data_IF_295442321067
#
_entry.id   IF_295442321067
#
_cell.length_a   1.000
_cell.length_b   1.000
_cell.length_c   1.000
_cell.angle_alpha   90.00
_cell.angle_beta   90.00
_cell.angle_gamma   90.00
#
_symmetry.space_group_name_H-M   'P 1'
#
loop_
_entity.id
_entity.type
_entity.pdbx_description
1 polymer ?
#
# COMPACT_ATOMS: atom_id res chain seq x y z
N UNK A 1 19.63 10.25 28.08
CA UNK A 1 18.20 10.34 27.97
C UNK A 1 18.07 8.52 28.07
N UNK A 2 17.49 7.81 29.61
CA UNK A 2 17.24 6.98 29.42
C UNK A 2 15.84 6.26 28.35
N UNK A 3 16.34 5.10 27.56
CA UNK A 3 15.14 4.96 26.81
C UNK A 3 13.73 3.95 27.36
N UNK A 4 12.56 5.01 27.93
CA UNK A 4 11.60 4.12 28.43
C UNK A 4 10.92 3.72 27.43
N UNK A 5 10.77 1.73 27.33
CA UNK A 5 9.81 1.06 26.23
C UNK A 5 8.02 1.95 26.21
N UNK A 6 7.97 2.85 27.13
CA UNK A 6 6.78 3.90 27.00
C UNK A 6 7.09 5.22 25.86
N UNK A 7 7.97 5.92 25.92
CA UNK A 7 8.07 6.58 24.75
C UNK A 7 8.06 6.85 23.40
N UNK A 8 6.57 6.28 22.59
CA UNK A 8 6.97 6.39 21.62
C UNK A 8 7.23 6.99 20.93
N UNK A 9 7.42 8.50 20.91
CA UNK A 9 8.61 9.38 19.90
C UNK A 9 9.66 8.97 19.83
N UNK A 10 9.96 8.22 20.77
CA UNK A 10 11.81 7.68 21.06
C UNK A 10 11.71 6.37 20.04
N UNK A 11 10.69 5.38 20.59
CA UNK A 11 10.27 4.03 19.87
C UNK A 11 10.32 4.44 18.15
N UNK A 12 9.60 5.41 17.74
CA UNK A 12 9.45 5.76 16.24
C UNK A 12 10.71 6.60 15.84
N UNK A 13 11.33 7.76 16.79
CA UNK A 13 12.58 7.64 16.06
C UNK A 13 14.17 7.33 15.75
N UNK A 14 13.46 6.02 16.98
CA UNK A 14 14.71 5.03 16.71
C UNK A 14 15.45 4.54 15.77
N UNK A 15 16.60 4.34 15.28
CA UNK A 15 16.79 4.09 14.01
C UNK A 15 18.02 2.86 14.61
N UNK A 16 17.82 1.69 14.32
CA UNK A 16 18.22 0.39 14.54
C UNK A 16 19.88 0.45 13.74
N UNK A 17 20.76 -0.08 14.71
CA UNK A 17 22.31 0.00 13.73
C UNK A 17 22.61 -0.67 12.81
N UNK A 18 22.91 -0.10 11.56
CA UNK A 18 23.30 -0.33 10.14
C UNK A 18 22.03 0.03 9.32
N UNK A 19 21.05 0.47 9.72
CA UNK A 19 19.88 0.77 8.86
C UNK A 19 20.28 1.87 8.32
N UNK A 20 19.84 2.10 7.21
CA UNK A 20 20.15 3.84 6.59
C UNK A 20 18.44 4.24 7.09
N UNK A 21 18.88 6.12 6.71
CA UNK A 21 17.67 6.55 7.54
C UNK A 21 16.60 6.50 6.67
N UNK A 22 16.32 6.50 5.40
CA UNK A 22 15.03 6.49 4.72
C UNK A 22 14.56 5.50 5.05
N UNK A 23 14.92 3.92 6.57
CA UNK A 23 13.96 3.02 6.69
C UNK A 23 13.37 3.51 7.49
N UNK A 24 12.65 4.96 8.44
CA UNK A 24 11.88 5.78 9.38
C UNK A 24 10.66 5.10 8.41
N UNK A 25 9.80 5.28 9.65
CA UNK A 25 8.51 5.72 9.03
C UNK A 25 8.25 6.94 8.53
N UNK A 26 9.00 8.13 9.39
CA UNK A 26 8.92 9.44 9.27
C UNK A 26 9.61 9.99 7.55
N UNK A 27 10.42 9.12 7.10
CA UNK A 27 10.85 9.13 5.84
C UNK A 27 9.94 8.61 4.83
N UNK A 28 9.04 8.09 5.63
CA UNK A 28 7.80 7.46 4.24
C UNK A 28 6.84 8.16 4.09
N UNK A 29 6.08 8.47 2.90
CA UNK A 29 5.32 9.36 2.26
C UNK A 29 3.93 8.38 1.87
N UNK A 30 3.39 8.57 2.92
CA UNK A 30 1.93 7.99 2.88
C UNK A 30 1.11 8.90 1.44
N UNK A 31 0.64 8.01 1.01
CA UNK A 31 -0.37 8.37 0.07
C UNK A 31 -1.37 7.17 0.06
N UNK A 32 -2.70 7.17 -0.47
CA UNK A 32 -3.34 6.62 0.07
C UNK A 32 -3.25 4.99 -0.99
N UNK A 33 -2.39 5.25 -1.95
CA UNK A 33 -1.61 3.70 -1.97
C UNK A 33 -0.13 3.31 -0.85
N UNK A 34 0.06 2.05 -0.44
CA UNK A 34 0.72 2.12 -0.06
C UNK A 34 2.44 1.73 -0.64
N UNK A 35 3.46 3.25 -0.38
CA UNK A 35 4.48 3.51 -0.63
C UNK A 35 5.08 2.45 -1.11
N UNK A 36 5.71 1.88 -2.02
CA UNK A 36 6.62 1.11 -3.09
C UNK A 36 7.90 0.41 -1.63
N UNK A 37 7.61 0.89 -0.12
CA UNK A 37 8.47 0.81 0.83
C UNK A 37 7.82 -0.11 1.65
N UNK A 38 6.44 -0.59 1.55
CA UNK A 38 5.96 -1.17 2.59
C UNK A 38 4.81 -1.88 2.14
N UNK A 39 4.12 -2.83 2.08
CA UNK A 39 3.12 -2.94 1.66
C UNK A 39 1.83 -3.47 3.30
N UNK A 40 1.58 -2.30 3.77
CA UNK A 40 0.77 -2.57 5.31
C UNK A 40 -0.12 -3.38 4.45
N UNK A 41 -1.48 -3.79 3.82
CA UNK A 41 -2.55 -4.77 3.52
C UNK A 41 -1.91 -5.87 4.37
N UNK A 42 -0.47 -6.42 4.20
CA UNK A 42 -0.20 -7.59 4.92
C UNK A 42 -0.97 -7.73 6.10
N UNK A 43 -0.83 -6.36 6.90
CA UNK A 43 -1.42 -6.60 8.66
C UNK A 43 -2.63 -7.49 8.47
N UNK A 44 -3.57 -7.23 7.25
CA UNK A 44 -5.19 -7.64 7.04
C UNK A 44 -5.13 -9.54 7.16
N UNK A 45 -3.64 -10.23 6.20
CA UNK A 45 -3.09 -11.49 6.33
C UNK A 45 -4.24 -12.38 7.24
N UNK A 46 -3.37 -11.73 8.72
CA UNK A 46 -3.70 -12.68 9.82
C UNK A 46 -4.53 -11.87 11.61
N UNK A 47 -5.70 -10.68 10.36
CA UNK A 47 -6.05 -9.93 11.39
C UNK A 47 -7.05 -10.47 12.55
N UNK A 48 -6.79 -12.17 11.97
CA UNK A 48 -7.95 -12.88 12.96
C UNK A 48 -7.28 -13.74 13.27
N UNK A 49 -8.23 -14.07 14.38
CA UNK A 49 -7.28 -15.77 15.55
C UNK A 49 -7.59 -16.48 14.36
N UNK A 50 -6.66 -17.84 14.18
CA UNK A 50 -6.82 -19.02 13.41
C UNK A 50 -7.21 -18.94 12.00
N UNK A 51 -7.11 -17.66 11.07
CA UNK A 51 -7.39 -17.53 9.91
C UNK A 51 -6.40 -16.77 9.02
N UNK A 52 -6.22 -17.26 7.88
CA UNK A 52 -5.27 -16.42 6.96
C UNK A 52 -6.19 -16.05 5.66
N UNK A 53 -6.14 -14.90 5.50
CA UNK A 53 -6.69 -13.97 4.24
C UNK A 53 -5.48 -13.69 3.41
N UNK A 54 -6.12 -13.60 2.27
CA UNK A 54 -5.49 -12.91 0.85
C UNK A 54 -5.59 -11.35 1.12
N UNK A 55 -5.20 -10.16 1.43
CA UNK A 55 -4.91 -9.26 1.66
C UNK A 55 -5.14 -8.23 0.56
N UNK A 56 -5.68 -8.67 -0.91
CA UNK A 56 -5.97 -8.04 -1.94
C UNK A 56 -7.42 -8.45 -2.23
N UNK A 57 -8.42 -9.62 -1.59
CA UNK A 57 -9.50 -9.70 -2.22
C UNK A 57 -10.34 -10.89 -1.05
N UNK A 58 -9.77 -10.93 0.03
CA UNK A 58 -10.24 -11.53 1.32
C UNK A 58 -10.89 -12.87 1.02
N UNK A 59 -10.01 -13.50 0.02
CA UNK A 59 -10.12 -15.35 0.73
C UNK A 59 -9.16 -15.77 1.54
N UNK A 60 -10.00 -16.68 2.48
CA UNK A 60 -9.09 -17.58 3.37
C UNK A 60 -8.39 -18.46 2.57
N UNK A 61 -7.11 -18.55 2.54
CA UNK A 61 -6.28 -18.92 2.20
C UNK A 61 -5.83 -20.39 3.32
N UNK A 62 -6.00 -20.09 4.79
CA UNK A 62 -5.81 -20.92 5.42
C UNK A 62 -6.80 -20.89 6.87
N UNK A 63 -6.92 -22.15 7.59
CA UNK A 63 -7.93 -21.43 8.32
C UNK A 63 -7.50 -23.23 9.75
N UNK A 64 -7.64 -22.02 10.90
CA UNK A 64 -7.41 -23.08 12.05
C UNK A 64 -8.37 -23.72 12.39
N UNK A 65 -9.04 -24.63 13.55
CA UNK A 65 -10.14 -24.56 14.38
C UNK A 65 -9.95 -23.60 15.17
N UNK A 66 -11.50 -23.17 15.31
CA UNK A 66 -12.80 -24.01 14.94
C UNK A 66 -12.96 -23.45 13.29
N UNK A 67 -12.17 -22.07 13.06
CA UNK A 67 -12.57 -21.89 11.44
C UNK A 67 -12.00 -23.07 10.44
N UNK A 68 -12.09 -23.94 10.38
CA UNK A 68 -10.98 -24.77 9.69
C UNK A 68 -12.22 -24.67 8.39
N UNK A 69 -13.61 -24.87 8.85
CA UNK A 69 -14.43 -25.27 7.61
C UNK A 69 -14.61 -23.97 6.26
N UNK A 70 -13.78 -23.07 6.88
CA UNK A 70 -13.62 -21.54 5.96
C UNK A 70 -12.89 -21.40 5.22
N UNK A 71 -11.80 -22.19 4.87
CA UNK A 71 -10.77 -22.49 3.71
C UNK A 71 -11.49 -22.75 2.21
N UNK A 72 -11.40 -21.23 1.39
CA UNK A 72 -11.68 -21.00 0.31
C UNK A 72 -13.15 -20.30 -0.02
N UNK A 73 -13.45 -19.26 1.56
CA UNK A 73 -14.23 -18.72 1.60
C UNK A 73 -14.11 -17.56 1.34
N UNK A 74 -14.79 -16.41 0.85
CA UNK A 74 -14.46 -15.31 1.01
C UNK A 74 -15.21 -14.28 2.04
N UNK A 75 -14.52 -13.31 3.23
CA UNK A 75 -14.89 -12.60 3.67
C UNK A 75 -15.50 -11.70 2.59
N UNK A 76 -16.97 -11.25 3.18
CA UNK A 76 -17.51 -10.39 2.52
C UNK A 76 -17.79 -8.87 3.66
N UNK A 77 -18.04 -9.07 4.68
CA UNK A 77 -18.31 -8.33 5.54
C UNK A 77 -17.87 -8.85 6.72
N UNK A 78 -17.85 -7.50 8.15
CA UNK A 78 -17.74 -7.48 9.57
C UNK A 78 -18.83 -6.84 9.68
N UNK A 79 -18.86 -7.47 10.90
CA UNK A 79 -20.15 -6.56 11.91
C UNK A 79 -19.22 -4.89 12.18
N UNK A 80 -20.09 -4.45 12.45
CA UNK A 80 -18.98 -2.90 11.98
C UNK A 80 -18.75 -2.25 13.48
N UNK A 81 -17.50 -2.48 14.52
CA UNK A 81 -17.25 -2.29 15.75
C UNK A 81 -17.46 -0.72 15.71
N UNK A 82 -18.08 0.37 15.07
CA UNK A 82 -17.74 1.63 15.39
C UNK A 82 -19.66 2.09 16.03
N UNK A 83 -20.31 1.00 14.93
CA UNK A 83 -21.59 1.32 15.36
C UNK A 83 -22.78 0.44 16.01
N UNK A 84 -21.87 -0.86 15.94
CA UNK A 84 -22.54 -1.49 16.90
C UNK A 84 -23.85 -3.07 16.34
N UNK A 85 -24.30 -2.39 15.43
CA UNK A 85 -25.40 -2.49 14.59
C UNK A 85 -25.17 -2.98 13.05
N UNK A 86 -24.08 -2.05 12.62
CA UNK A 86 -24.04 -2.46 11.22
C UNK A 86 -23.33 -3.37 10.74
N UNK A 87 -23.26 -3.81 9.16
CA UNK A 87 -22.05 -4.32 8.63
C UNK A 87 -21.20 -3.57 8.10
N UNK A 88 -19.63 -3.64 7.78
CA UNK A 88 -19.08 -2.86 7.16
C UNK A 88 -18.62 -3.90 6.73
N UNK A 89 -18.72 -3.52 4.96
CA UNK A 89 -18.63 -4.12 3.66
C UNK A 89 -17.08 -4.36 3.68
N UNK A 90 -16.43 -5.21 2.97
CA UNK A 90 -15.31 -5.14 2.90
C UNK A 90 -14.86 -5.36 1.70
N UNK A 91 -15.91 -5.61 0.37
CA UNK A 91 -16.36 -5.48 -1.12
C UNK A 91 -16.55 -4.66 -1.50
N UNK A 92 -16.61 -4.00 -2.63
CA UNK A 92 -17.13 -2.64 -3.11
C UNK A 92 -17.22 -3.40 -4.77
N UNK A 93 -17.90 -2.93 -5.35
CA UNK A 93 -18.61 -2.80 -7.07
C UNK A 93 -17.80 -1.67 -7.33
N UNK A 94 -16.54 -1.78 -8.59
CA UNK A 94 -16.09 -1.34 -9.11
C UNK A 94 -16.20 -0.54 -10.60
N UNK A 95 -16.62 1.36 -10.59
CA UNK A 95 -16.86 1.45 -11.79
C UNK A 95 -16.05 2.18 -12.36
N UNK A 96 -16.03 2.54 -13.84
CA UNK A 96 -15.06 3.18 -14.48
C UNK A 96 -15.53 4.52 -14.14
N UNK A 97 -14.54 5.40 -14.56
CA UNK A 97 -14.52 6.85 -15.01
C UNK A 97 -15.92 7.10 -15.55
N UNK A 98 -17.13 7.89 -14.95
CA UNK A 98 -18.18 8.15 -15.74
C UNK A 98 -17.77 9.36 -17.10
N UNK A 99 -18.35 8.87 -18.37
CA UNK A 99 -17.82 8.88 -19.33
C UNK A 99 -19.02 9.47 -19.87
N UNK A 100 -19.58 10.73 -21.03
CA UNK A 100 -20.53 10.93 -21.60
C UNK A 100 -20.85 9.45 -22.73
N UNK A 101 -21.84 8.74 -21.96
CA UNK A 101 -22.26 7.78 -22.55
C UNK A 101 -21.52 6.28 -22.31
N UNK A 102 -21.10 6.42 -20.96
CA UNK A 102 -20.37 4.91 -20.76
C UNK A 102 -20.85 5.33 -19.08
N UNK A 103 -22.06 4.27 -18.88
CA UNK A 103 -22.15 3.85 -17.60
C UNK A 103 -21.27 2.00 -17.50
N UNK A 104 -20.03 2.31 -17.15
CA UNK A 104 -19.82 0.58 -16.86
C UNK A 104 -19.12 0.05 -15.91
N UNK A 105 -19.66 -1.03 -15.01
CA UNK A 105 -19.19 -2.03 -14.42
C UNK A 105 -17.84 -2.80 -14.92
N UNK A 106 -16.29 -2.22 -14.13
CA UNK A 106 -15.09 -2.59 -14.23
C UNK A 106 -14.90 -3.85 -14.50
N UNK A 107 -16.11 -5.12 -14.68
CA UNK A 107 -15.69 -6.45 -14.79
C UNK A 107 -14.92 -6.97 -15.95
N UNK A 108 -14.25 -7.61 -15.96
CA UNK A 108 -13.49 -7.93 -17.11
C UNK A 108 -13.36 -9.93 -17.13
N UNK A 109 -12.35 -10.46 -17.78
CA UNK A 109 -12.42 -12.21 -17.62
C UNK A 109 -11.92 -12.52 -16.28
N UNK A 110 -11.26 -12.35 -15.66
CA UNK A 110 -10.35 -12.42 -14.40
C UNK A 110 -11.50 -11.92 -13.21
N UNK A 111 -12.01 -10.75 -13.40
CA UNK A 111 -12.94 -10.25 -12.20
C UNK A 111 -14.36 -10.07 -12.79
N UNK A 112 -14.69 -10.77 -13.03
CA UNK A 112 -16.63 -10.77 -13.81
C UNK A 112 -17.57 -9.94 -13.10
N UNK A 113 -17.19 -9.81 -11.74
CA UNK A 113 -18.22 -9.19 -10.50
C UNK A 113 -17.62 -8.08 -10.68
N UNK A 114 -16.73 -7.73 -10.82
CA UNK A 114 -15.97 -6.12 -11.18
C UNK A 114 -15.70 -5.63 -9.29
N UNK A 115 -15.45 -6.40 -8.60
CA UNK A 115 -15.71 -6.41 -7.57
C UNK A 115 -13.84 -5.82 -7.23
N UNK A 116 -13.73 -5.01 -6.42
CA UNK A 116 -12.53 -4.63 -5.65
C UNK A 116 -12.70 -4.26 -4.01
N UNK A 117 -11.59 -4.40 -3.20
CA UNK A 117 -11.04 -4.63 -2.07
C UNK A 117 -10.25 -3.43 -1.44
N UNK A 118 -11.01 -2.46 -2.42
CA UNK A 118 -10.22 -0.61 -2.15
C UNK A 118 -10.59 -0.03 -0.81
N UNK A 119 -11.80 -1.00 0.16
CA UNK A 119 -11.54 -0.15 1.78
C UNK A 119 -10.59 -1.19 2.67
N UNK A 120 -9.81 -1.38 2.58
CA UNK A 120 -8.50 -2.58 3.21
C UNK A 120 -8.47 -1.13 4.15
N UNK A 121 -7.74 0.04 4.28
CA UNK A 121 -7.32 0.89 5.31
C UNK A 121 -8.27 1.25 6.14
N UNK A 122 -9.68 1.88 5.44
CA UNK A 122 -11.16 2.00 6.91
C UNK A 122 -11.01 0.72 7.24
N UNK A 123 -11.10 -0.30 6.53
CA UNK A 123 -11.44 -1.46 7.48
C UNK A 123 -11.00 -1.82 7.99
N UNK A 124 -9.27 -1.73 8.28
CA UNK A 124 -8.20 -1.66 9.02
C UNK A 124 -8.33 -0.84 10.79
N UNK A 125 -8.69 0.36 10.13
CA UNK A 125 -8.51 1.63 11.07
C UNK A 125 -10.40 1.06 11.91
N UNK A 126 -11.26 0.66 11.40
CA UNK A 126 -12.20 0.08 12.07
C UNK A 126 -12.00 -0.83 12.78
N UNK A 127 -11.90 -1.82 12.21
CA UNK A 127 -11.32 -2.90 13.02
C UNK A 127 -10.32 -2.85 14.46
N UNK A 128 -9.37 -1.82 14.38
CA UNK A 128 -8.34 -1.79 15.10
C UNK A 128 -9.22 -1.23 16.60
N UNK A 129 -10.45 -0.87 16.81
CA UNK A 129 -11.41 -0.38 17.95
C UNK A 129 -11.78 -1.74 18.14
N UNK A 130 -11.95 -2.71 17.54
CA UNK A 130 -12.36 -4.09 18.41
C UNK A 130 -11.04 -5.36 18.46
N UNK A 131 -9.82 -4.62 18.69
CA UNK A 131 -8.78 -5.20 19.33
C UNK A 131 -8.91 -6.19 20.00
N UNK A 132 -8.30 -7.73 20.70
CA UNK A 132 -9.06 -7.99 21.76
C UNK A 132 -10.29 -8.39 21.70
N UNK A 133 -11.34 -8.10 20.80
CA UNK A 133 -12.91 -8.33 21.13
C UNK A 133 -13.19 -9.38 19.66
N UNK A 134 -14.32 -9.85 20.19
CA UNK A 134 -14.35 -11.06 18.86
C UNK A 134 -15.82 -9.75 18.49
N UNK A 135 -16.07 -10.09 16.84
CA UNK A 135 -17.04 -9.96 15.99
C UNK A 135 -17.54 -10.65 15.03
N UNK A 136 -18.58 -10.86 14.32
CA UNK A 136 -18.84 -11.46 13.46
C UNK A 136 -18.56 -11.06 12.28
N UNK A 137 -17.92 -11.97 11.36
CA UNK A 137 -17.61 -12.24 10.19
C UNK A 137 -18.50 -12.66 9.19
N UNK A 138 -18.71 -12.00 7.83
CA UNK A 138 -19.61 -12.69 6.92
C UNK A 138 -19.22 -13.23 5.81
N UNK A 139 -19.54 -14.49 5.47
CA UNK A 139 -18.32 -15.57 4.42
C UNK A 139 -19.41 -15.78 3.77
N UNK A 140 -19.00 -16.19 2.36
CA UNK A 140 -20.00 -16.78 1.04
C UNK A 140 -20.24 -18.06 1.74
N UNK A 141 -21.36 -18.26 0.75
CA UNK A 141 -22.42 -20.02 1.46
C UNK A 141 -21.62 -21.20 1.19
N UNK A 142 -20.95 -20.37 0.17
CA UNK A 142 -19.89 -21.67 -0.63
C UNK A 142 -18.53 -21.17 -1.18
N UNK A 143 -17.94 -22.15 -1.13
CA UNK A 143 -16.45 -21.79 -1.61
C UNK A 143 -16.32 -21.19 -2.81
N UNK A 144 -15.81 -19.92 -3.51
CA UNK A 144 -16.02 -19.16 -4.32
C UNK A 144 -14.48 -18.58 -4.61
N UNK A 145 -13.94 -19.23 -5.95
CA UNK A 145 -12.68 -18.88 -6.60
C UNK A 145 -12.77 -17.51 -6.62
N UNK A 146 -14.00 -17.03 -7.62
CA UNK A 146 -14.39 -15.75 -7.96
C UNK A 146 -14.72 -14.59 -6.81
N UNK A 147 -13.83 -13.22 -6.77
CA UNK A 147 -14.67 -12.38 -5.84
C UNK A 147 -16.30 -11.85 -6.51
N UNK A 148 -16.70 -12.20 -5.26
CA UNK A 148 -18.13 -11.77 -4.99
C UNK A 148 -18.41 -10.28 -4.20
N UNK A 149 -19.65 -9.76 -4.43
CA UNK A 149 -20.34 -8.41 -3.14
C UNK A 149 -20.91 -9.29 -2.62
N UNK A 150 -20.87 -8.43 -1.09
CA UNK A 150 -21.75 -8.74 -0.20
C UNK A 150 -23.44 -8.55 -1.07
N UNK A 151 -24.21 -9.52 -0.79
CA UNK A 151 -25.28 -9.43 -1.45
C UNK A 151 -26.29 -8.63 -0.70
N UNK A 152 -27.27 -7.98 -1.28
CA UNK A 152 -28.28 -6.38 -0.71
C UNK A 152 -29.21 -7.01 -0.26
N UNK A 153 -29.77 -8.33 -0.75
CA UNK A 153 -30.79 -8.60 -0.39
C UNK A 153 -30.90 -9.26 1.34
N UNK A 154 -31.43 -9.12 2.54
CA UNK A 154 -30.76 -9.72 3.23
C UNK A 154 -31.38 -10.93 3.88
N UNK A 155 -32.83 -11.76 3.07
CA UNK A 155 -32.71 -12.82 2.53
C UNK A 155 -31.28 -13.83 1.95
N UNK A 156 -30.73 -13.06 1.38
CA UNK A 156 -29.78 -13.94 0.73
C UNK A 156 -28.56 -13.54 1.48
N UNK A 157 -28.11 -12.18 2.44
CA UNK A 157 -27.71 -12.22 3.90
C UNK A 157 -27.61 -13.30 4.60
N UNK A 158 -29.06 -13.93 4.75
CA UNK A 158 -29.19 -14.58 5.89
C UNK A 158 -28.51 -16.46 5.17
N UNK A 159 -28.23 -16.33 4.10
CA UNK A 159 -27.59 -17.92 3.40
C UNK A 159 -25.69 -17.49 4.02
N UNK A 160 -25.55 -16.51 4.19
CA UNK A 160 -24.22 -16.35 4.62
C UNK A 160 -23.17 -17.14 5.68
N UNK A 161 -22.31 -17.40 5.40
CA UNK A 161 -21.50 -17.75 7.27
C UNK A 161 -21.53 -17.18 7.54
N UNK A 162 -22.08 -17.12 9.10
CA UNK A 162 -21.73 -16.00 9.99
C UNK A 162 -20.78 -17.05 10.92
N UNK A 163 -19.61 -16.60 11.67
CA UNK A 163 -18.99 -16.96 12.34
C UNK A 163 -18.64 -15.87 13.35
N UNK A 164 -17.93 -15.85 14.58
CA UNK A 164 -17.24 -14.70 15.46
C UNK A 164 -16.01 -14.85 15.28
N UNK A 165 -15.37 -13.98 15.12
CA UNK A 165 -13.91 -13.84 15.11
C UNK A 165 -13.42 -13.11 15.82
N UNK A 166 -12.16 -13.61 16.67
CA UNK A 166 -11.30 -12.45 17.23
C UNK A 166 -10.16 -11.81 16.29
N UNK A 167 -10.31 -10.27 16.69
CA UNK A 167 -9.55 -9.47 16.38
C UNK A 167 -8.07 -9.39 17.33
N UNK A 168 -7.11 -9.67 16.46
CA UNK A 168 -5.62 -9.88 16.63
C UNK A 168 -5.41 -7.80 17.24
N UNK A 169 -4.49 -8.06 18.04
CA UNK A 169 -3.93 -6.51 18.46
C UNK A 169 -2.92 -6.26 16.94
N UNK A 170 -3.03 -4.87 16.62
CA UNK A 170 -2.44 -4.35 15.31
C UNK A 170 -0.77 -3.90 15.99
N UNK A 171 -0.51 -3.90 17.27
CA UNK A 171 0.50 -3.54 17.99
C UNK A 171 0.88 -4.17 19.22
N UNK A 172 2.41 -4.42 19.23
CA UNK A 172 3.13 -5.03 20.22
C UNK A 172 2.86 -4.26 21.74
N UNK A 173 2.71 -4.85 22.71
CA UNK A 173 1.85 -4.36 24.46
C UNK A 173 3.47 -4.91 24.96
N UNK A 174 3.73 -3.69 25.83
CA UNK A 174 4.67 -3.88 26.77
C UNK A 174 4.78 -4.81 27.69
N UNK A 175 5.57 -5.75 27.84
CA UNK A 175 5.37 -7.00 29.14
C UNK A 175 5.68 -6.00 30.55
N UNK A 176 6.37 -4.90 30.67
CA UNK A 176 6.22 -4.25 31.79
C UNK A 176 4.93 -3.58 32.46
N UNK A 177 4.47 -2.62 31.62
CA UNK A 177 3.13 -2.31 31.81
C UNK A 177 2.10 -2.28 31.18
N UNK A 178 1.52 -3.29 30.58
CA UNK A 178 0.83 -3.52 29.40
C UNK A 178 0.04 -2.19 28.81
N UNK A 179 1.19 -1.34 28.01
CA UNK A 179 0.71 0.06 27.13
C UNK A 179 1.07 -0.56 25.86
N UNK A 180 0.59 0.04 24.93
CA UNK A 180 0.64 -0.56 23.57
C UNK A 180 2.31 0.28 23.32
N UNK A 181 2.81 -0.53 22.42
CA UNK A 181 4.39 -0.07 21.44
C UNK A 181 3.81 -0.01 20.15
N UNK A 182 5.10 0.86 19.94
CA UNK A 182 5.16 1.55 18.37
C UNK A 182 5.29 0.04 17.58
N UNK A 183 6.02 -1.44 17.80
CA UNK A 183 6.34 -2.56 16.81
C UNK A 183 5.04 -2.86 16.34
N UNK A 184 4.73 -3.24 15.14
CA UNK A 184 3.39 -4.64 14.95
C UNK A 184 4.07 -5.41 15.39
N UNK A 185 2.59 -6.25 15.87
CA UNK A 185 2.90 -7.27 16.53
C UNK A 185 3.37 -8.74 15.76
N UNK A 186 4.09 -8.99 15.79
CA UNK A 186 4.80 -10.41 15.10
C UNK A 186 3.66 -11.52 14.66
N UNK A 187 2.81 -12.00 15.65
CA UNK A 187 1.32 -12.36 14.56
C UNK A 187 1.08 -12.40 13.60
N UNK A 188 0.86 -10.94 13.28
CA UNK A 188 0.24 -9.68 12.20
C UNK A 188 0.73 -10.14 11.10
N UNK A 189 2.44 -10.29 11.41
CA UNK A 189 3.50 -9.76 10.26
C UNK A 189 4.67 -10.39 10.75
N UNK A 190 5.36 -10.59 9.78
CA UNK A 190 6.60 -12.08 9.66
C UNK A 190 8.07 -11.10 9.40
N UNK A 191 9.34 -11.26 9.71
CA UNK A 191 10.02 -10.95 8.63
C UNK A 191 9.95 -10.93 7.59
N UNK A 192 10.37 -9.49 6.60
CA UNK A 192 9.94 -9.78 4.71
C UNK A 192 8.82 -9.44 4.37
N UNK A 193 7.26 -9.77 5.55
CA UNK A 193 6.23 -9.88 4.59
C UNK A 193 5.72 -8.54 4.12
N UNK A 194 5.93 -7.42 5.13
CA UNK A 194 5.74 -6.24 4.49
C UNK A 194 6.45 -5.93 3.17
N UNK A 195 7.26 -5.95 2.91
CA UNK A 195 8.22 -5.85 1.33
C UNK A 195 7.68 -7.44 0.09
N UNK A 196 7.54 -8.23 0.51
CA UNK A 196 7.17 -9.78 0.01
C UNK A 196 6.49 -9.10 -1.39
N UNK A 197 5.49 -8.09 -1.30
CA UNK A 197 4.35 -8.16 -2.37
C UNK A 197 4.49 -7.19 -3.40
N UNK A 198 6.17 -6.30 -3.21
CA UNK A 198 6.55 -5.60 -3.37
C UNK A 198 7.24 -5.94 -5.05
N UNK A 199 7.74 -5.37 -6.15
CA UNK A 199 8.39 -5.84 -7.39
C UNK A 199 9.71 -6.07 -7.02
N UNK A 200 9.92 -7.24 -7.78
CA UNK A 200 11.55 -7.49 -7.42
C UNK A 200 12.41 -7.73 -8.63
N UNK A 201 13.56 -6.81 -8.98
CA UNK A 201 14.01 -5.68 -8.00
C UNK A 201 12.97 -4.88 -8.25
N UNK A 202 13.34 -4.06 -7.45
CA UNK A 202 12.54 -2.93 -7.00
C UNK A 202 12.09 -1.18 -8.19
N UNK A 203 13.08 -1.55 -8.65
CA UNK A 203 13.49 -0.82 -10.05
C UNK A 203 12.25 -0.92 -11.03
N UNK A 204 11.91 -1.49 -10.91
CA UNK A 204 10.72 -1.80 -11.45
C UNK A 204 9.32 -1.32 -11.20
N UNK A 205 9.15 -1.53 -10.07
CA UNK A 205 8.33 -0.23 -9.41
C UNK A 205 8.61 0.97 -9.27
N UNK A 206 9.62 1.28 -9.56
CA UNK A 206 9.78 2.74 -9.27
C UNK A 206 9.94 3.24 -11.10
N UNK A 207 9.81 2.77 -11.73
CA UNK A 207 9.96 3.14 -13.45
C UNK A 207 8.48 2.73 -13.83
N UNK A 208 7.50 2.11 -13.19
CA UNK A 208 6.11 1.44 -13.81
C UNK A 208 5.12 2.29 -13.37
N UNK A 209 5.37 3.05 -11.59
CA UNK A 209 4.76 3.49 -10.93
C UNK A 209 4.16 5.00 -11.75
N UNK A 210 3.71 5.16 -12.66
CA UNK A 210 3.30 6.53 -13.48
C UNK A 210 2.36 7.51 -12.29
N UNK A 211 2.08 6.93 -11.37
CA UNK A 211 0.95 7.76 -10.95
C UNK A 211 1.91 8.83 -10.22
N UNK A 212 1.07 10.36 -10.17
CA UNK A 212 1.46 11.14 -9.31
C UNK A 212 1.64 10.95 -7.88
N UNK A 213 0.96 10.10 -7.30
CA UNK A 213 0.81 9.82 -5.64
C UNK A 213 2.27 10.01 -5.09
N UNK A 214 3.41 9.75 -4.98
CA UNK A 214 4.68 9.97 -4.56
C UNK A 214 6.02 10.66 -4.49
N UNK A 215 5.30 12.17 -5.66
CA UNK A 215 5.98 13.10 -5.84
C UNK A 215 7.57 13.59 -4.74
N UNK A 216 7.07 13.33 -3.63
CA UNK A 216 8.24 13.64 -2.51
C UNK A 216 9.51 12.81 -2.26
N UNK A 217 9.11 11.05 -2.60
CA UNK A 217 9.90 10.26 -2.85
C UNK A 217 10.39 9.57 -4.41
N UNK A 218 9.86 10.26 -5.48
CA UNK A 218 10.20 9.69 -6.36
C UNK A 218 9.63 11.27 -7.07
N UNK A 219 10.11 12.05 -7.47
CA UNK A 219 9.70 13.32 -8.00
C UNK A 219 9.10 13.15 -9.41
N UNK A 220 8.29 13.31 -10.17
CA UNK A 220 7.79 13.32 -11.27
C UNK A 220 8.23 14.70 -12.14
N UNK A 221 8.01 15.71 -11.42
CA UNK A 221 8.33 17.13 -12.00
C UNK A 221 9.22 17.56 -11.17
N UNK A 222 10.61 18.16 -11.78
CA UNK A 222 11.73 18.48 -10.68
C UNK A 222 12.31 20.05 -11.29
N UNK A 223 12.99 20.88 -10.44
CA UNK A 223 13.55 22.02 -10.88
C UNK A 223 12.52 23.16 -11.46
N UNK A 224 11.32 23.25 -10.47
CA UNK A 224 10.28 23.70 -11.06
C UNK A 224 10.39 25.60 -10.85
N UNK A 225 9.86 26.23 -12.21
CA UNK A 225 9.84 27.54 -11.95
C UNK A 225 8.88 28.30 -12.52
N UNK A 226 8.22 29.00 -11.45
CA UNK A 226 6.75 30.06 -11.21
C UNK A 226 7.05 30.54 -12.68
N UNK A 227 5.52 30.52 -13.34
CA UNK A 227 5.57 31.68 -14.69
C UNK A 227 4.40 32.61 -14.22
N UNK A 228 4.83 33.63 -14.73
CA UNK A 228 3.95 35.19 -14.07
C UNK A 228 2.55 34.96 -14.56
N UNK A 229 2.38 34.35 -14.82
CA UNK A 229 0.68 33.68 -15.41
C UNK A 229 -0.16 32.56 -14.56
N UNK A 230 0.83 32.17 -14.05
CA UNK A 230 0.31 31.31 -12.88
C UNK A 230 0.78 29.71 -13.10
N UNK A 231 1.46 29.75 -14.76
CA UNK A 231 1.79 28.05 -14.88
C UNK A 231 3.32 28.27 -14.44
N UNK A 232 3.66 27.06 -14.91
CA UNK A 232 5.02 26.26 -13.93
C UNK A 232 5.66 25.84 -15.17
N UNK A 233 7.09 25.37 -14.90
CA UNK A 233 7.68 25.10 -16.18
C UNK A 233 8.69 24.37 -15.08
N UNK A 234 9.48 23.00 -15.95
CA UNK A 234 10.14 21.85 -14.78
C UNK A 234 10.99 21.45 -15.76
N UNK A 235 11.32 19.83 -15.05
CA UNK A 235 11.73 18.64 -16.02
C UNK A 235 11.22 17.77 -15.57
N UNK A 236 11.42 16.85 -16.55
CA UNK A 236 10.72 15.06 -15.71
C UNK A 236 11.86 14.63 -15.47
N UNK A 237 11.93 13.68 -13.80
CA UNK A 237 13.00 13.45 -13.37
C UNK A 237 13.87 12.32 -13.65
N UNK A 238 12.62 11.10 -14.54
CA UNK A 238 12.90 10.42 -15.29
C UNK A 238 13.53 10.63 -16.61
N UNK A 239 13.99 12.16 -17.38
CA UNK A 239 14.42 12.30 -18.06
C UNK A 239 15.86 11.82 -18.43
N UNK A 240 16.02 11.41 -19.41
CA UNK A 240 17.89 10.62 -19.48
C UNK A 240 18.81 12.56 -19.88
N UNK A 241 18.04 13.12 -20.50
CA UNK A 241 18.61 14.29 -21.03
C UNK A 241 16.85 15.52 -20.20
N UNK A 242 17.57 16.21 -19.34
CA UNK A 242 16.68 17.23 -19.11
C UNK A 242 17.33 18.89 -19.62
N UNK A 243 16.48 19.30 -20.51
CA UNK A 243 16.77 20.54 -21.60
C UNK A 243 16.80 21.84 -20.67
N UNK A 244 18.03 22.36 -20.60
CA UNK A 244 18.27 23.73 -19.68
C UNK A 244 17.48 24.42 -19.48
N UNK A 245 16.68 25.37 -18.83
CA UNK A 245 15.62 26.69 -18.43
C UNK A 245 14.64 25.63 -18.58
N UNK A 246 14.26 24.16 -18.00
CA UNK A 246 13.22 23.92 -18.25
C UNK A 246 12.41 23.18 -19.51
N UNK A 247 11.65 22.08 -19.60
CA UNK A 247 10.88 21.30 -20.46
C UNK A 247 10.51 20.11 -20.36
N UNK A 248 9.72 19.92 -20.04
CA UNK A 248 9.08 18.96 -19.38
C UNK A 248 9.24 17.70 -20.69
N UNK A 249 9.37 16.56 -20.60
CA UNK A 249 9.74 15.04 -21.51
C UNK A 249 8.69 14.32 -20.99
N UNK A 250 7.46 14.35 -22.22
CA UNK A 250 6.57 13.65 -21.61
C UNK A 250 7.02 11.79 -21.33
N UNK A 251 6.67 11.24 -20.92
CA UNK A 251 6.80 9.61 -21.05
C UNK A 251 5.86 9.06 -21.42
N UNK A 252 5.89 8.88 -22.84
CA UNK A 252 4.47 8.04 -23.61
C UNK A 252 5.41 6.69 -23.95
N UNK A 253 6.41 6.15 -22.85
CA UNK A 253 6.64 4.73 -23.26
C UNK A 253 7.37 4.48 -24.55
N UNK A 254 7.72 5.32 -25.81
CA UNK A 254 7.75 5.02 -26.30
C UNK A 254 8.75 5.74 -27.77
N UNK A 255 9.57 6.94 -27.10
CA UNK A 255 10.42 7.88 -27.44
C UNK A 255 11.91 7.32 -26.97
N UNK A 256 11.66 6.34 -25.64
CA UNK A 256 13.58 6.32 -25.32
C UNK A 256 14.04 7.30 -24.33
N UNK A 257 13.18 8.50 -24.45
CA UNK A 257 13.63 9.74 -23.79
C UNK A 257 13.43 9.80 -22.25
N UNK A 258 13.33 8.63 -22.01
CA UNK A 258 13.43 8.65 -20.20
C UNK A 258 13.98 7.22 -19.67
N UNK A 259 14.44 6.89 -18.52
CA UNK A 259 15.16 5.68 -17.98
C UNK A 259 14.58 4.72 -18.02
N UNK A 260 15.14 3.37 -18.96
CA UNK A 260 14.41 2.26 -19.02
C UNK A 260 14.51 1.04 -17.35
N UNK A 261 13.47 0.07 -17.49
CA UNK A 261 13.99 -0.79 -16.69
C UNK A 261 15.32 -1.53 -17.06
N UNK A 262 16.00 -2.24 -17.73
CA UNK A 262 17.02 -2.29 -18.31
C UNK A 262 18.17 -1.44 -17.97
N UNK A 263 18.24 -0.42 -18.52
CA UNK A 263 19.29 1.24 -17.43
C UNK A 263 19.30 0.81 -16.09
N UNK A 264 17.69 1.50 -15.26
CA UNK A 264 18.00 1.13 -14.28
C UNK A 264 18.65 -0.25 -13.11
N UNK A 265 17.96 -1.17 -13.93
CA UNK A 265 18.53 -3.04 -13.54
C UNK A 265 20.23 -2.77 -13.62
N UNK A 266 21.05 -2.16 -14.56
CA UNK A 266 22.06 -2.32 -14.74
C UNK A 266 22.66 -1.09 -13.89
N UNK A 267 22.57 0.48 -13.68
CA UNK A 267 23.30 1.59 -12.93
C UNK A 267 22.21 2.59 -12.61
N UNK A 268 21.15 1.81 -11.57
CA UNK A 268 20.40 2.90 -11.12
C UNK A 268 21.05 3.70 -10.00
N UNK A 269 22.26 3.27 -9.19
CA UNK A 269 23.11 4.42 -9.11
C UNK A 269 23.64 5.22 -9.57
N UNK A 270 24.23 5.39 -10.63
CA UNK A 270 24.34 6.40 -11.42
C UNK A 270 23.11 7.30 -12.34
N UNK A 271 22.23 6.34 -12.59
CA UNK A 271 21.38 7.55 -12.94
C UNK A 271 20.41 8.45 -12.40
N UNK A 272 20.41 7.53 -11.12
CA UNK A 272 19.15 8.43 -10.29
C UNK A 272 19.83 9.33 -8.94
N UNK A 273 21.12 9.99 -9.68
CA UNK A 273 21.83 11.18 -8.50
C UNK A 273 21.00 11.86 -8.11
N UNK A 274 21.26 12.36 -6.99
CA UNK A 274 20.57 13.88 -6.71
C UNK A 274 21.79 14.60 -6.32
N UNK A 275 21.54 15.75 -7.56
CA UNK A 275 22.42 17.03 -7.13
C UNK A 275 21.72 17.84 -6.45
N UNK A 276 22.49 18.54 -5.02
CA UNK A 276 21.73 19.03 -4.43
C UNK A 276 22.68 20.46 -3.65
N UNK A 277 21.94 21.56 -4.28
CA UNK A 277 22.63 23.02 -3.93
C UNK A 277 23.59 23.53 -4.81
N UNK A 278 23.68 22.58 -6.17
CA UNK A 278 24.66 22.85 -7.24
C UNK A 278 23.77 22.42 -8.65
N UNK A 279 23.98 23.24 -9.60
CA UNK A 279 23.53 23.04 -11.34
C UNK A 279 23.88 21.72 -11.60
N UNK A 280 23.44 20.61 -12.48
CA UNK A 280 23.80 19.67 -13.36
C UNK A 280 24.89 20.24 -14.01
N UNK A 281 25.14 21.06 -14.38
CA UNK A 281 26.09 21.61 -15.30
C UNK A 281 27.71 21.40 -14.45
N UNK A 282 27.60 21.91 -13.47
CA UNK A 282 28.83 21.62 -12.46
C UNK A 282 28.87 19.85 -12.18
N UNK A 283 27.92 18.92 -11.85
CA UNK A 283 27.95 17.72 -11.80
C UNK A 283 28.66 17.10 -13.11
N UNK A 284 27.66 17.86 -14.29
CA UNK A 284 28.02 16.81 -15.72
C UNK A 284 30.03 17.53 -15.83
N UNK A 285 30.14 18.78 -15.23
CA UNK A 285 31.88 19.39 -15.93
C UNK A 285 32.55 18.47 -14.99
N UNK A 286 32.36 18.36 -13.09
CA UNK A 286 33.16 17.00 -12.51
C UNK A 286 33.16 15.98 -13.17
N UNK A 287 32.67 15.52 -13.98
CA UNK A 287 32.58 14.06 -14.76
C UNK A 287 33.67 14.05 -15.95
N UNK A 288 33.34 15.32 -16.78
CA UNK A 288 34.57 15.22 -17.68
C UNK A 288 36.34 15.33 -17.62
N UNK A 289 36.14 16.21 -16.35
CA UNK A 289 37.64 16.23 -15.85
C UNK A 289 38.20 15.43 -14.85
N UNK A 290 37.83 14.37 -14.61
CA UNK A 290 37.94 13.09 -14.14
C UNK A 290 38.07 11.41 -14.96
N UNK A 291 37.93 12.21 -16.34
CA UNK A 291 38.49 10.52 -17.24
C UNK A 291 39.79 11.03 -17.78
#
# INVERSE_FOLDING_TARGET
MKISPSNLAAQLSYRGRGNPWNTKPVTAISNCFPGLEFDFRVIWRRMFEGLTLIECHNLVVDAEPPHAGLKHHRLLAIEDPATGTGRLSLVMPTKGVPMPGYEGDLGNLNNKNGVSFMEWANSLARIHEARGRTIFGYFTAKKSPEEVLMPEKEADVAKLIKVELTVRPIFETSPVDGKPMAPISRQLVEPGELTQGLCSPWQNDYRECACYYWAASRPDYVNVVDGADGTSTGNNWMAIDRPAGGGYVLDDRSDGAVWSYDQLFQNWQGFLKFVVGGSEEQDRLDREDKS
#
